data_IF_091607055710
#
_entry.id   IF_091607055710
#
_cell.length_a   1.000
_cell.length_b   1.000
_cell.length_c   1.000
_cell.angle_alpha   90.00
_cell.angle_beta   90.00
_cell.angle_gamma   90.00
#
_symmetry.space_group_name_H-M   'P 1'
#
loop_
_entity.id
_entity.type
_entity.pdbx_description
1 polymer ?
#
# COMPACT_ATOMS: atom_id res chain seq x y z
N UNK A 1 -22.79 5.08 -29.37
CA UNK A 1 -21.87 4.62 -28.67
C UNK A 1 -20.62 5.33 -27.98
N UNK A 2 -20.44 5.45 -26.39
CA UNK A 2 -19.72 6.70 -26.00
C UNK A 2 -20.24 7.45 -25.48
N UNK A 3 -21.78 7.52 -24.48
CA UNK A 3 -22.10 8.72 -23.91
C UNK A 3 -21.89 7.99 -22.34
N UNK A 4 -21.09 8.28 -21.79
CA UNK A 4 -20.77 8.18 -20.07
C UNK A 4 -18.85 8.18 -19.77
N UNK A 5 -18.03 8.10 -20.29
CA UNK A 5 -16.62 8.01 -20.65
C UNK A 5 -16.34 9.37 -19.51
N UNK A 6 -16.10 10.56 -19.29
CA UNK A 6 -15.97 11.34 -18.68
C UNK A 6 -16.33 11.27 -17.25
N UNK A 7 -17.76 11.12 -17.14
CA UNK A 7 -18.16 10.81 -15.72
C UNK A 7 -17.67 9.27 -15.24
N UNK A 8 -17.77 8.32 -15.76
CA UNK A 8 -17.41 7.30 -15.20
C UNK A 8 -15.93 7.49 -15.01
N UNK A 9 -14.53 8.11 -15.70
CA UNK A 9 -13.39 8.19 -15.35
C UNK A 9 -13.48 9.09 -14.71
N UNK A 10 -13.94 10.29 -13.92
CA UNK A 10 -14.03 11.50 -12.98
C UNK A 10 -14.82 10.49 -11.79
N UNK A 11 -15.83 9.52 -11.46
CA UNK A 11 -16.04 9.29 -10.37
C UNK A 11 -15.20 7.80 -10.29
N UNK A 12 -14.28 7.29 -10.94
CA UNK A 12 -13.08 6.34 -10.58
C UNK A 12 -12.12 6.76 -10.27
N UNK A 13 -11.87 7.77 -10.56
CA UNK A 13 -10.69 8.53 -10.21
C UNK A 13 -10.97 9.52 -8.54
N UNK A 14 -11.90 9.49 -8.41
CA UNK A 14 -12.33 10.19 -7.49
C UNK A 14 -12.43 9.15 -6.39
N UNK A 15 -13.04 8.30 -6.54
CA UNK A 15 -13.21 6.67 -5.82
C UNK A 15 -11.73 6.05 -5.52
N UNK A 16 -11.09 6.19 -6.40
CA UNK A 16 -9.42 5.61 -6.03
C UNK A 16 -9.26 6.33 -5.09
N UNK A 17 -8.82 8.34 -5.14
CA UNK A 17 -8.06 8.92 -4.09
C UNK A 17 -8.76 9.09 -2.59
N UNK A 18 -10.85 8.86 -2.65
CA UNK A 18 -11.51 8.15 -1.24
C UNK A 18 -10.51 7.33 -1.11
N UNK A 19 -10.43 6.16 -1.45
CA UNK A 19 -9.93 5.18 -1.02
C UNK A 19 -8.43 5.22 -0.39
N UNK A 20 -7.53 5.65 -1.40
CA UNK A 20 -6.34 5.77 -0.98
C UNK A 20 -6.26 7.25 0.76
N UNK A 21 -7.16 8.09 1.09
CA UNK A 21 -7.09 8.56 1.89
C UNK A 21 -8.11 7.86 3.20
N UNK A 22 -8.53 6.89 2.85
CA UNK A 22 -8.67 6.27 3.75
C UNK A 22 -7.72 4.86 4.39
N UNK A 23 -7.18 4.28 3.75
CA UNK A 23 -6.02 3.71 3.50
C UNK A 23 -5.27 5.16 4.70
N UNK A 24 -4.69 6.09 4.17
CA UNK A 24 -4.13 7.19 4.88
C UNK A 24 -4.29 7.13 6.49
N UNK A 25 -5.32 7.27 6.56
CA UNK A 25 -5.10 7.50 7.89
C UNK A 25 -5.99 6.15 8.77
N UNK A 26 -6.07 5.18 8.46
CA UNK A 26 -5.99 3.55 8.79
C UNK A 26 -4.50 3.53 9.37
N UNK A 27 -3.83 3.56 8.50
CA UNK A 27 -2.03 3.78 8.89
C UNK A 27 -1.69 4.56 9.73
N UNK A 28 -1.78 6.24 9.68
CA UNK A 28 -2.03 6.94 10.56
C UNK A 28 -2.16 6.37 12.19
N UNK A 29 -3.83 6.15 12.30
CA UNK A 29 -4.47 5.86 13.23
C UNK A 29 -3.63 4.54 14.10
N UNK A 30 -3.76 3.22 13.22
CA UNK A 30 -3.23 2.31 13.88
C UNK A 30 -1.54 2.13 14.27
N UNK A 31 -0.48 3.06 13.79
CA UNK A 31 0.83 3.44 13.87
C UNK A 31 0.84 4.12 15.58
N UNK A 32 -0.32 5.48 15.17
CA UNK A 32 -0.89 6.14 16.60
C UNK A 32 -0.94 5.47 17.59
N UNK A 33 -2.55 4.27 17.44
CA UNK A 33 -2.89 3.14 18.73
C UNK A 33 -1.71 2.45 19.20
N UNK A 34 -0.61 1.99 18.32
CA UNK A 34 0.07 1.08 18.40
C UNK A 34 1.31 1.61 19.36
N UNK A 35 1.95 2.95 19.55
CA UNK A 35 2.48 3.61 20.14
C UNK A 35 1.92 4.19 21.42
N UNK A 36 0.65 3.76 21.55
CA UNK A 36 0.02 4.27 23.03
C UNK A 36 0.04 3.18 24.29
N UNK A 37 0.25 1.49 23.67
CA UNK A 37 0.39 0.71 24.19
C UNK A 37 1.86 0.39 24.38
N UNK A 38 2.61 0.64 24.05
CA UNK A 38 3.78 0.33 23.97
C UNK A 38 4.61 -0.75 23.71
N UNK A 39 3.66 -1.08 22.60
CA UNK A 39 3.84 -2.67 21.77
C UNK A 39 4.80 -2.61 20.91
N UNK A 40 5.17 -1.82 20.21
CA UNK A 40 6.19 -1.57 19.47
C UNK A 40 7.35 -0.95 19.69
N UNK A 41 8.35 -1.48 20.19
CA UNK A 41 9.90 -0.80 20.77
C UNK A 41 10.82 -0.27 20.00
N UNK A 42 10.12 0.24 18.67
CA UNK A 42 11.28 1.35 17.81
C UNK A 42 10.26 1.85 16.92
N UNK A 43 11.40 3.31 17.44
CA UNK A 43 10.24 4.69 16.78
C UNK A 43 11.27 4.94 15.50
N UNK A 44 11.60 4.35 15.08
CA UNK A 44 12.01 4.33 13.38
C UNK A 44 10.68 3.58 12.76
N UNK A 45 10.31 2.48 12.92
CA UNK A 45 9.73 1.58 11.93
C UNK A 45 7.82 2.38 12.21
N UNK A 46 7.75 2.49 13.28
CA UNK A 46 6.63 3.59 13.05
C UNK A 46 6.81 5.07 13.04
N UNK A 47 7.21 5.67 13.11
CA UNK A 47 7.78 6.70 12.31
C UNK A 47 7.91 6.44 10.83
N UNK A 48 8.34 5.17 10.03
CA UNK A 48 8.27 5.33 9.09
C UNK A 48 6.58 4.68 8.48
N UNK A 49 5.90 4.21 9.17
CA UNK A 49 4.34 3.90 8.43
C UNK A 49 3.66 5.28 8.82
N UNK A 50 4.06 6.58 9.71
CA UNK A 50 3.16 7.67 9.74
C UNK A 50 3.36 8.28 8.72
N UNK A 51 5.11 8.62 8.14
CA UNK A 51 5.71 8.84 7.36
C UNK A 51 4.66 8.53 5.80
N UNK A 52 4.55 7.27 5.89
CA UNK A 52 3.89 6.88 4.62
C UNK A 52 2.44 7.04 4.34
N UNK A 53 1.41 7.14 5.32
CA UNK A 53 0.59 7.27 5.77
C UNK A 53 -0.17 9.12 5.10
N UNK A 54 1.07 9.82 6.05
CA UNK A 54 0.71 11.21 5.56
C UNK A 54 0.73 11.75 4.38
N UNK A 55 2.11 10.80 3.34
CA UNK A 55 2.75 11.16 2.21
C UNK A 55 1.29 10.67 1.09
N UNK A 56 0.90 9.44 1.41
CA UNK A 56 -0.80 8.91 0.92
C UNK A 56 -1.74 9.88 1.38
N UNK A 57 -2.09 10.48 2.16
CA UNK A 57 -3.09 11.40 2.32
C UNK A 57 -2.76 13.11 1.87
N UNK A 58 -1.58 13.00 1.17
CA UNK A 58 -1.39 14.64 0.67
C UNK A 58 -1.34 14.09 -1.03
N UNK A 59 -1.10 12.99 -1.33
CA UNK A 59 -1.34 12.55 -2.94
C UNK A 59 -2.50 12.52 -3.04
N UNK A 60 -3.64 11.90 -1.86
CA UNK A 60 -4.85 11.91 -2.31
C UNK A 60 -5.49 12.93 -2.51
N UNK A 61 -5.29 14.14 -1.47
CA UNK A 61 -5.93 15.14 -1.59
C UNK A 61 -5.74 16.05 -3.38
N UNK A 62 -4.28 16.17 -3.24
CA UNK A 62 -4.16 16.53 -4.44
C UNK A 62 -4.75 16.09 -6.03
N UNK A 63 -5.20 14.71 -5.42
CA UNK A 63 -5.59 13.60 -6.73
C UNK A 63 -7.17 14.25 -6.91
N UNK A 64 -7.62 13.87 -5.64
CA UNK A 64 -9.47 14.59 -5.60
C UNK A 64 -9.43 16.27 -6.21
N UNK A 65 -8.77 17.47 -5.45
CA UNK A 65 -8.52 18.34 -6.14
C UNK A 65 -8.52 18.31 -7.79
N UNK A 66 -7.23 17.71 -8.30
CA UNK A 66 -7.28 17.64 -9.83
C UNK A 66 -8.76 17.08 -10.34
N UNK A 67 -9.10 15.61 -9.97
CA UNK A 67 -10.49 15.35 -10.57
C UNK A 67 -11.68 16.41 -10.39
N UNK A 68 -11.74 16.97 -9.25
CA UNK A 68 -13.19 17.73 -9.11
C UNK A 68 -12.47 19.33 -9.65
N UNK A 69 -11.91 19.81 -9.95
CA UNK A 69 -11.60 21.50 -10.39
C UNK A 69 -10.90 20.91 -11.75
N UNK A 70 -11.11 19.85 -12.40
CA UNK A 70 -10.07 19.48 -14.04
C UNK A 70 -8.69 20.48 -14.04
N UNK A 71 -8.24 20.56 -12.95
CA UNK A 71 -7.04 21.40 -13.29
C UNK A 71 -5.83 20.26 -13.79
N UNK A 72 -6.13 20.77 -15.51
CA UNK A 72 -5.11 20.10 -15.88
C UNK A 72 -3.77 19.82 -15.61
N UNK A 73 -2.75 20.51 -15.13
CA UNK A 73 -1.64 21.02 -14.03
C UNK A 73 -1.76 20.29 -13.16
N UNK A 74 -2.28 20.11 -12.37
CA UNK A 74 -2.43 19.12 -10.94
C UNK A 74 -2.68 18.05 -11.23
N UNK A 75 -3.92 17.68 -12.55
CA UNK A 75 -3.63 16.12 -12.61
C UNK A 75 -2.58 15.59 -13.63
N UNK A 76 -1.86 16.45 -14.00
CA UNK A 76 -0.54 16.41 -14.43
C UNK A 76 0.64 16.13 -13.32
N UNK A 77 0.77 16.66 -12.41
CA UNK A 77 1.51 16.25 -10.89
C UNK A 77 1.13 15.04 -10.53
N UNK A 78 -0.26 15.19 -10.74
CA UNK A 78 -0.84 13.72 -9.56
C UNK A 78 -0.50 12.09 -11.16
N UNK A 79 -0.57 12.38 -12.35
CA UNK A 79 0.19 11.25 -12.93
C UNK A 79 1.75 10.94 -13.02
N UNK A 80 2.59 12.50 -12.60
CA UNK A 80 4.08 11.83 -12.33
C UNK A 80 4.31 11.22 -11.16
N UNK A 81 3.42 11.66 -9.89
CA UNK A 81 3.52 10.72 -8.69
C UNK A 81 3.43 9.72 -8.70
N UNK A 82 2.01 9.17 -9.21
CA UNK A 82 1.49 7.96 -9.79
C UNK A 82 2.70 6.97 -10.37
N UNK A 83 3.04 7.77 -11.10
CA UNK A 83 4.17 7.02 -12.26
C UNK A 83 5.32 6.51 -11.32
N UNK A 84 5.67 7.65 -9.87
CA UNK A 84 6.89 7.03 -9.60
C UNK A 84 6.39 6.22 -8.32
N UNK A 85 5.67 6.28 -7.92
CA UNK A 85 4.86 5.00 -6.95
C UNK A 85 4.74 3.78 -7.11
N UNK A 86 4.15 3.85 -8.35
CA UNK A 86 4.33 2.86 -9.40
C UNK A 86 5.86 2.28 -9.32
N UNK A 87 6.60 2.78 -10.00
CA UNK A 87 8.18 2.16 -10.10
C UNK A 87 9.02 1.89 -8.59
N UNK A 88 9.00 2.54 -7.67
CA UNK A 88 9.13 2.09 -6.04
C UNK A 88 8.17 0.76 -5.61
N UNK A 89 7.18 0.71 -6.07
CA UNK A 89 6.34 -0.23 -5.81
C UNK A 89 6.64 -1.91 -6.39
N UNK A 90 6.32 -1.45 -7.55
CA UNK A 90 7.19 -2.59 -8.47
C UNK A 90 8.21 -3.07 -8.63
N UNK A 91 9.48 -2.20 -8.65
CA UNK A 91 10.53 -2.58 -7.74
C UNK A 91 10.57 -3.07 -5.87
N UNK A 92 9.77 -2.60 -5.37
CA UNK A 92 10.08 -3.40 -4.01
C UNK A 92 9.13 -4.44 -3.80
N UNK A 93 8.15 -5.10 -4.45
CA UNK A 93 7.35 -5.91 -4.82
C UNK A 93 8.03 -6.91 -5.29
N UNK A 94 8.74 -6.71 -6.16
CA UNK A 94 9.61 -7.96 -7.06
C UNK A 94 10.98 -8.02 -6.09
N UNK A 95 11.46 -7.28 -5.46
CA UNK A 95 12.27 -7.61 -4.67
C UNK A 95 11.92 -8.47 -3.33
N UNK A 96 10.91 -8.02 -2.68
CA UNK A 96 10.15 -8.84 -1.72
C UNK A 96 9.96 -10.47 -2.21
N UNK A 97 9.80 -10.83 -3.73
CA UNK A 97 9.13 -12.17 -4.03
C UNK A 97 10.65 -12.79 -4.73
N UNK A 98 11.57 -11.81 -5.15
CA UNK A 98 13.05 -13.04 -5.27
C UNK A 98 14.09 -12.76 -4.31
N UNK A 99 13.55 -12.30 -3.29
CA UNK A 99 14.76 -12.32 -1.82
C UNK A 99 14.32 -13.77 -1.65
N UNK A 100 16.50 -14.56 -1.73
CA UNK A 100 16.46 -15.35 -1.02
C UNK A 100 16.62 -15.70 0.39
N UNK A 101 16.78 -16.96 0.82
CA UNK A 101 17.38 -17.49 2.38
C UNK A 101 18.34 -17.33 2.33
N UNK A 102 19.49 -17.29 1.73
CA UNK A 102 20.47 -16.40 2.16
C UNK A 102 20.77 -14.57 2.48
N UNK A 103 20.30 -14.35 1.32
CA UNK A 103 19.76 -12.87 2.37
C UNK A 103 19.18 -11.97 3.22
N UNK A 104 17.78 -12.82 3.41
CA UNK A 104 17.15 -12.90 4.58
C UNK A 104 18.29 -13.28 5.86
N UNK A 105 18.89 -14.24 5.75
CA UNK A 105 20.11 -14.52 6.48
C UNK A 105 20.90 -13.35 7.13
N UNK A 106 21.29 -12.98 5.72
CA UNK A 106 22.43 -11.56 6.17
C UNK A 106 21.76 -10.43 6.53
N UNK A 107 20.45 -10.29 5.96
CA UNK A 107 20.22 -8.77 6.44
C UNK A 107 19.88 -8.92 7.83
N UNK A 108 19.13 -10.41 8.28
CA UNK A 108 19.05 -10.20 10.02
C UNK A 108 19.93 -10.77 10.77
N UNK A 109 21.36 -11.22 10.38
CA UNK A 109 22.26 -11.00 10.90
C UNK A 109 23.19 -9.39 11.30
N UNK A 110 22.89 -8.89 10.14
CA UNK A 110 23.29 -7.62 10.13
C UNK A 110 22.40 -6.40 11.45
N UNK A 111 20.92 -6.74 11.47
CA UNK A 111 19.92 -6.51 11.77
C UNK A 111 20.34 -6.58 13.32
N UNK A 112 20.09 -7.52 13.77
CA UNK A 112 20.37 -8.85 15.58
C UNK A 112 21.43 -7.60 15.86
N UNK A 113 22.75 -7.97 15.20
CA UNK A 113 24.17 -7.06 16.17
C UNK A 113 23.71 -5.40 16.22
N UNK A 114 22.81 -4.72 15.42
CA UNK A 114 22.49 -3.69 15.70
C UNK A 114 21.04 -3.13 16.31
N UNK A 115 20.41 -4.47 16.81
CA UNK A 115 19.24 -4.61 17.93
C UNK A 115 19.78 -3.97 19.37
N UNK A 116 19.09 -3.64 20.08
CA UNK A 116 19.23 -3.62 21.35
C UNK A 116 18.91 -4.44 22.22
N UNK A 117 19.68 -4.87 23.24
CA UNK A 117 19.75 -6.08 24.35
C UNK A 117 18.54 -6.11 24.42
N UNK A 118 17.41 -4.98 24.94
CA UNK A 118 16.30 -5.16 25.49
C UNK A 118 15.19 -6.10 24.28
N UNK A 119 15.75 -5.16 23.21
CA UNK A 119 14.68 -5.79 22.21
C UNK A 119 14.63 -6.79 21.42
N UNK A 120 15.95 -7.90 21.36
CA UNK A 120 15.84 -8.86 21.71
C UNK A 120 15.83 -9.79 23.24
N UNK A 121 15.52 -9.30 23.90
CA UNK A 121 15.17 -10.56 25.13
C UNK A 121 13.28 -10.00 25.30
N UNK A 122 12.42 -9.20 24.50
CA UNK A 122 11.71 -8.86 23.68
C UNK A 122 11.37 -9.88 22.78
N UNK A 123 12.02 -9.73 21.74
CA UNK A 123 11.53 -10.84 20.89
C UNK A 123 11.76 -12.15 21.18
N UNK A 124 12.74 -12.54 22.15
CA UNK A 124 13.11 -14.19 21.92
C UNK A 124 11.85 -14.57 23.37
N UNK A 125 11.06 -13.52 24.68
CA UNK A 125 10.28 -13.47 24.74
C UNK A 125 8.79 -13.99 24.29
N UNK A 126 8.37 -13.16 22.95
CA UNK A 126 7.04 -13.32 22.20
C UNK A 126 7.20 -14.40 21.52
N UNK A 127 8.49 -14.65 20.95
CA UNK A 127 8.93 -16.06 20.12
C UNK A 127 9.01 -17.36 20.82
N UNK A 128 9.37 -17.29 21.85
CA UNK A 128 9.69 -18.46 22.96
C UNK A 128 10.47 -19.32 21.90
N UNK A 129 12.21 -18.25 21.64
CA UNK A 129 13.04 -18.89 20.98
C UNK A 129 14.39 -18.10 21.66
N UNK A 130 15.60 -18.69 21.50
CA UNK A 130 16.76 -17.36 22.04
C UNK A 130 17.71 -18.34 21.13
N UNK A 131 18.36 -16.62 21.06
CA UNK A 131 19.15 -16.73 19.95
C UNK A 131 19.23 -16.67 18.58
N UNK A 132 20.01 -15.66 17.79
CA UNK A 132 19.89 -16.22 16.34
C UNK A 132 19.84 -16.72 15.35
N UNK A 133 20.95 -17.17 15.19
CA UNK A 133 21.58 -18.48 14.31
C UNK A 133 22.39 -18.91 15.12
N UNK A 134 22.69 -20.52 14.93
CA UNK A 134 23.68 -21.51 15.69
C UNK A 134 25.04 -21.86 14.40
N UNK A 135 25.28 -21.03 14.06
CA UNK A 135 26.53 -21.27 12.92
C UNK A 135 27.79 -20.83 13.67
N UNK A 136 29.01 -21.98 13.13
CA UNK A 136 30.10 -21.88 13.61
C UNK A 136 30.98 -20.04 13.92
N UNK A 137 30.78 -19.26 12.81
CA UNK A 137 30.61 -17.87 12.72
C UNK A 137 30.41 -17.12 13.89
N UNK A 138 29.13 -17.49 14.12
CA UNK A 138 28.32 -16.37 15.14
C UNK A 138 28.40 -16.61 16.28
N UNK A 139 28.89 -17.97 16.42
CA UNK A 139 28.85 -18.76 18.01
C UNK A 139 28.93 -17.93 19.32
N UNK A 140 30.16 -17.24 19.52
CA UNK A 140 30.53 -16.59 20.50
C UNK A 140 29.52 -15.36 20.90
N UNK A 141 28.47 -15.02 19.78
CA UNK A 141 27.75 -13.97 19.77
C UNK A 141 26.41 -15.00 20.08
N UNK A 142 25.59 -16.01 19.62
CA UNK A 142 24.76 -16.68 19.80
C UNK A 142 24.85 -17.26 21.80
N UNK A 143 26.40 -17.64 21.56
CA UNK A 143 26.42 -18.11 23.29
C UNK A 143 25.88 -16.78 24.28
N UNK A 144 26.09 -15.95 24.04
CA UNK A 144 26.10 -14.62 25.24
C UNK A 144 24.48 -14.30 24.68
N UNK A 145 24.05 -14.58 23.63
CA UNK A 145 22.63 -14.32 23.62
C UNK A 145 21.81 -15.31 24.56
N UNK A 146 21.98 -16.91 23.81
CA UNK A 146 21.50 -17.87 24.72
C UNK A 146 21.71 -17.64 25.93
N UNK A 147 22.89 -16.96 27.32
CA UNK A 147 22.85 -17.34 28.39
C UNK A 147 22.04 -15.84 28.51
N UNK A 148 21.47 -14.89 28.08
CA UNK A 148 20.91 -13.93 28.77
C UNK A 148 19.13 -13.81 28.56
N UNK A 149 18.71 -14.87 27.03
CA UNK A 149 17.65 -15.28 27.10
C UNK A 149 16.79 -15.59 28.21
N UNK A 150 15.88 -14.95 28.53
CA UNK A 150 14.73 -15.53 29.53
C UNK A 150 13.38 -15.94 29.20
N UNK A 151 13.44 -16.56 27.33
CA UNK A 151 11.89 -17.15 27.06
C UNK A 151 11.80 -18.31 28.12
N UNK A 152 10.53 -18.68 28.18
CA UNK A 152 10.10 -19.76 28.73
C UNK A 152 10.85 -21.08 28.24
N UNK A 153 11.16 -21.53 27.08
CA UNK A 153 11.65 -22.38 26.61
C UNK A 153 12.65 -22.67 26.75
N UNK A 154 13.41 -21.67 27.65
CA UNK A 154 15.07 -22.26 28.12
C UNK A 154 14.97 -22.79 29.45
N UNK A 155 13.60 -22.90 30.00
CA UNK A 155 13.51 -23.49 31.48
C UNK A 155 12.98 -25.14 31.11
N UNK A 156 12.36 -24.93 29.97
CA UNK A 156 11.73 -26.44 29.62
C UNK A 156 12.86 -27.03 28.97
N UNK A 157 14.09 -26.75 28.49
CA UNK A 157 14.93 -27.40 28.11
C UNK A 157 15.22 -28.02 26.53
N UNK A 158 14.47 -27.43 25.66
CA UNK A 158 13.78 -27.33 24.32
C UNK A 158 13.70 -26.15 23.66
N UNK A 159 14.52 -25.61 23.19
CA UNK A 159 14.49 -23.89 22.56
C UNK A 159 14.96 -24.07 21.19
N UNK A 160 14.23 -23.08 20.31
CA UNK A 160 14.34 -23.53 18.88
C UNK A 160 15.78 -22.04 18.41
N UNK A 161 16.48 -21.83 17.75
CA UNK A 161 16.88 -20.81 17.34
C UNK A 161 16.11 -19.52 16.96
N UNK A 162 16.07 -18.21 17.27
CA UNK A 162 14.96 -17.42 16.84
C UNK A 162 15.22 -16.76 15.49
N UNK A 163 16.41 -17.12 14.72
CA UNK A 163 16.47 -16.96 13.07
C UNK A 163 15.71 -17.51 12.42
N UNK A 164 15.45 -19.09 12.75
CA UNK A 164 14.90 -19.98 12.02
C UNK A 164 13.79 -19.45 11.93
N UNK A 165 12.50 -19.49 13.27
CA UNK A 165 11.30 -18.60 13.15
C UNK A 165 10.83 -17.50 12.66
N UNK A 166 12.04 -16.48 12.80
CA UNK A 166 11.85 -15.73 12.05
C UNK A 166 11.79 -15.31 10.69
N UNK A 167 12.89 -16.60 10.05
CA UNK A 167 13.22 -16.72 8.52
C UNK A 167 12.14 -17.01 8.09
N UNK A 168 11.25 -18.34 8.45
CA UNK A 168 10.30 -18.87 8.05
C UNK A 168 9.49 -17.65 8.26
N UNK A 169 8.75 -17.13 8.92
CA UNK A 169 7.57 -16.06 8.86
C UNK A 169 7.87 -15.34 7.86
N UNK A 170 9.12 -14.79 8.17
CA UNK A 170 9.50 -13.55 6.98
C UNK A 170 9.24 -13.73 5.68
N UNK A 171 9.73 -15.41 5.08
CA UNK A 171 9.96 -15.73 3.55
C UNK A 171 8.25 -15.68 3.18
N UNK A 172 7.41 -16.07 4.03
CA UNK A 172 6.07 -16.44 4.09
C UNK A 172 5.47 -14.95 3.60
N UNK A 173 5.62 -14.06 4.73
CA UNK A 173 5.77 -13.08 4.94
C UNK A 173 5.65 -11.76 3.66
N UNK A 174 7.36 -12.13 3.27
CA UNK A 174 7.42 -11.54 2.07
C UNK A 174 6.85 -12.13 0.72
N UNK A 175 6.48 -13.16 0.75
CA UNK A 175 5.68 -13.52 -0.43
C UNK A 175 4.50 -13.02 -0.46
N UNK A 176 4.03 -12.82 0.73
CA UNK A 176 2.27 -12.60 0.13
C UNK A 176 2.39 -11.53 0.27
N UNK A 177 3.33 -10.08 0.61
CA UNK A 177 3.37 -8.70 0.71
C UNK A 177 3.69 -8.34 -0.55
N UNK A 178 4.74 -8.74 -1.30
CA UNK A 178 5.34 -9.05 -2.61
C UNK A 178 4.38 -9.04 -3.68
N UNK A 179 3.23 -10.21 -3.31
CA UNK A 179 2.41 -10.49 -4.34
C UNK A 179 1.38 -9.54 -3.91
N UNK A 180 0.83 -8.91 -2.94
CA UNK A 180 0.08 -7.85 -2.95
C UNK A 180 -0.25 -6.57 -3.56
N UNK A 181 1.36 -6.50 -3.22
CA UNK A 181 2.44 -4.80 -3.51
C UNK A 181 2.19 -5.26 -5.47
N UNK A 182 2.47 -6.11 -5.95
CA UNK A 182 2.53 -6.90 -7.81
C UNK A 182 1.27 -6.49 -7.84
N UNK A 183 0.11 -6.70 -7.12
CA UNK A 183 -1.43 -6.66 -7.62
C UNK A 183 -1.52 -5.37 -7.62
N UNK A 184 -1.35 -4.32 -6.50
CA UNK A 184 -1.86 -3.40 -6.41
C UNK A 184 -0.78 -2.38 -7.60
N UNK A 185 0.45 -2.66 -7.94
CA UNK A 185 1.27 -2.09 -9.11
C UNK A 185 0.41 -2.30 -10.44
N UNK A 186 -0.43 -3.41 -10.75
CA UNK A 186 -1.02 -3.43 -11.74
C UNK A 186 -2.22 -2.10 -11.77
N UNK A 187 -2.86 -2.68 -10.67
CA UNK A 187 -4.05 -1.20 -10.42
C UNK A 187 -3.66 -0.17 -10.66
N UNK A 188 -2.70 0.23 -10.21
CA UNK A 188 -1.90 1.79 -10.31
C UNK A 188 -1.74 2.07 -11.95
N UNK A 189 -1.04 1.20 -12.60
CA UNK A 189 -0.85 1.36 -14.05
C UNK A 189 -2.40 1.37 -14.82
N UNK A 190 -3.46 0.83 -14.61
CA UNK A 190 -4.87 1.36 -14.79
C UNK A 190 -5.50 2.44 -14.46
N UNK A 191 -5.01 2.70 -13.23
CA UNK A 191 -5.23 4.24 -12.97
C UNK A 191 -4.34 5.21 -13.53
N UNK A 192 -3.21 5.36 -13.68
CA UNK A 192 -2.26 6.08 -14.87
C UNK A 192 -3.01 6.27 -15.84
N UNK A 193 -3.21 5.06 -16.97
CA UNK A 193 -4.04 5.29 -18.04
C UNK A 193 -5.37 5.72 -17.92
N UNK A 194 -5.86 5.75 -16.93
CA UNK A 194 -7.20 5.99 -16.91
C UNK A 194 -7.22 7.69 -17.05
N UNK A 195 -6.40 7.70 -15.98
CA UNK A 195 -6.03 9.29 -15.44
C UNK A 195 -5.42 10.06 -16.82
N UNK A 196 -4.83 9.43 -17.50
CA UNK A 196 -4.14 10.26 -19.08
C UNK A 196 -5.15 10.14 -20.01
N UNK A 197 -6.26 8.84 -19.81
CA UNK A 197 -7.56 9.24 -21.03
C UNK A 197 -8.32 10.37 -20.56
N UNK A 198 -8.52 10.52 -18.94
CA UNK A 198 -8.93 11.80 -18.33
C UNK A 198 -8.66 12.75 -19.26
N UNK A 199 -7.35 13.07 -18.63
CA UNK A 199 -7.13 14.52 -19.05
C UNK A 199 -6.87 14.47 -20.22
N UNK A 200 -6.50 13.81 -21.57
CA UNK A 200 -6.94 13.86 -23.12
C UNK A 200 -8.11 14.11 -23.12
N UNK A 201 -9.53 14.06 -22.60
CA UNK A 201 -10.86 14.54 -22.58
C UNK A 201 -10.65 16.09 -22.53
N UNK A 202 -11.53 16.70 -23.70
CA UNK A 202 -11.63 18.41 -23.16
C UNK A 202 -12.94 18.05 -22.71
N UNK A 203 -12.67 18.70 -21.33
CA UNK A 203 -14.20 19.49 -20.33
C UNK A 203 -15.33 20.12 -20.92
N UNK A 204 -16.38 19.29 -20.99
CA UNK A 204 -17.66 19.54 -22.32
C UNK A 204 -18.08 21.15 -21.59
N UNK A 205 -17.21 21.43 -20.24
CA UNK A 205 -18.14 22.65 -20.09
C UNK A 205 -17.53 23.90 -20.39
N UNK A 206 -16.11 23.60 -21.37
CA UNK A 206 -15.25 24.65 -21.82
C UNK A 206 -15.32 24.90 -23.14
N UNK A 207 -16.12 23.97 -24.07
CA UNK A 207 -16.90 24.05 -25.44
C UNK A 207 -18.34 23.53 -25.25
N UNK A 208 -19.43 24.44 -24.94
CA UNK A 208 -20.92 23.79 -25.35
C UNK A 208 -20.43 23.86 -26.40
N UNK A 209 -21.06 22.39 -27.18
CA UNK A 209 -21.29 22.54 -28.45
C UNK A 209 -22.15 23.38 -29.00
N UNK A 210 -22.41 24.27 -30.35
CA UNK A 210 -23.72 25.69 -30.60
C UNK A 210 -24.56 24.97 -30.48
N UNK A 211 -25.27 23.57 -30.99
CA UNK A 211 -26.09 22.88 -31.01
C UNK A 211 -26.89 22.51 -29.54
N UNK A 212 -26.07 22.73 -28.43
CA UNK A 212 -26.72 22.88 -27.13
C UNK A 212 -27.47 23.80 -26.82
N UNK A 213 -26.93 25.34 -26.84
CA UNK A 213 -27.86 26.53 -26.66
C UNK A 213 -29.04 26.77 -27.02
N UNK A 214 -28.95 26.43 -27.92
CA UNK A 214 -30.90 26.66 -28.40
C UNK A 214 -31.75 25.75 -27.87
N UNK A 215 -31.59 24.61 -27.36
CA UNK A 215 -32.22 23.79 -25.99
C UNK A 215 -32.61 23.99 -24.57
N UNK A 216 -31.99 24.96 -24.12
CA UNK A 216 -31.90 25.50 -22.90
C UNK A 216 -32.75 26.60 -22.55
N UNK A 217 -32.85 27.92 -23.46
CA UNK A 217 -34.55 28.56 -23.65
C UNK A 217 -35.68 28.04 -23.29
N UNK A 218 -36.34 26.87 -23.21
CA UNK A 218 -37.59 26.61 -23.45
C UNK A 218 -37.91 25.23 -22.90
N UNK A 219 -37.45 25.20 -21.59
CA UNK A 219 -37.82 24.26 -20.29
C UNK A 219 -37.00 24.47 -19.27
N UNK A 220 -38.70 24.75 -18.28
CA UNK A 220 -38.51 25.09 -17.02
C UNK A 220 -38.28 24.01 -16.04
N UNK A 221 -38.11 23.81 -14.43
CA UNK A 221 -37.59 22.84 -13.46
C UNK A 221 -38.35 22.09 -13.65
N UNK A 222 -37.34 20.78 -13.42
CA UNK A 222 -38.20 19.47 -13.03
C UNK A 222 -36.72 18.49 -12.95
N UNK A 223 -36.54 18.15 -11.37
CA UNK A 223 -36.58 17.03 -10.65
C UNK A 223 -35.14 15.81 -11.47
N UNK A 224 -34.59 16.03 -9.97
CA UNK A 224 -33.46 14.89 -9.72
C UNK A 224 -34.16 13.63 -9.95
N UNK A 225 -33.16 13.11 -10.85
CA UNK A 225 -33.42 11.46 -11.35
C UNK A 225 -31.49 10.61 -11.00
N UNK A 226 -31.53 9.51 -10.25
CA UNK A 226 -30.54 8.81 -9.86
C UNK A 226 -30.24 7.99 -11.27
N UNK A 227 -29.51 8.00 -11.34
CA UNK A 227 -28.69 7.04 -12.84
C UNK A 227 -28.63 5.62 -12.17
N UNK A 228 -28.64 4.53 -11.98
CA UNK A 228 -28.47 3.34 -11.76
C UNK A 228 -27.68 2.83 -13.08
N UNK A 229 -26.17 2.02 -12.88
CA UNK A 229 -25.68 1.27 -14.24
C UNK A 229 -26.54 -0.10 -13.87
N UNK A 230 -27.18 -0.32 -15.27
CA UNK A 230 -27.40 -1.85 -15.45
C UNK A 230 -26.95 -2.46 -16.63
N UNK A 231 -26.60 -3.55 -16.33
CA UNK A 231 -25.40 -4.67 -17.07
C UNK A 231 -26.32 -5.34 -17.81
N UNK A 232 -26.50 -5.47 -19.01
CA UNK A 232 -26.87 -5.99 -19.72
C UNK A 232 -26.10 -7.37 -20.30
N UNK A 233 -26.61 -8.98 -20.14
CA UNK A 233 -26.33 -9.95 -20.09
C UNK A 233 -25.92 -10.25 -22.12
N UNK A 234 -25.18 -10.96 -22.14
CA UNK A 234 -25.20 -11.49 -23.71
C UNK A 234 -26.23 -12.65 -23.59
N UNK A 235 -27.03 -12.35 -25.31
CA UNK A 235 -27.51 -14.01 -25.47
C UNK A 235 -27.40 -13.22 -27.00
N UNK A 236 -26.68 -14.65 -27.57
CA UNK A 236 -26.35 -15.32 -28.84
C UNK A 236 -27.73 -15.68 -30.05
N UNK A 237 -27.32 -15.10 -31.21
CA UNK A 237 -28.54 -14.97 -31.77
C UNK A 237 -28.55 -16.55 -32.40
N UNK A 238 -29.22 -17.14 -32.78
CA UNK A 238 -29.18 -18.03 -34.56
C UNK A 238 -30.48 -17.83 -35.25
N UNK A 239 -29.97 -17.62 -36.26
CA UNK A 239 -30.44 -18.15 -37.98
C UNK A 239 -29.96 -18.22 -38.86
#
# INVERSE_FOLDING_TARGET
MVCGGFTCSKNALCSLNVVYMMVGLLLIGVAAWGKGFGIVSSIHIIGGVIAVGVFLLLIAIVGLIGALNHHQVLLFFYMVILFFVFLFQFGVSCSCLAMNREQQEKLLNSTWRMTSDVTKENLEKQLDCCGLLNSTLDQPQFDSDFQRCKAPCKAKGQCYTCGNVMLEHSAEALKILGGVGLFFSFTEILGVWLAVRYRNQKDPRANPNPAQSHKDHSRGPSLIMSGSCRMQHIETSPS
#
